data_IF_662394882680
#
_entry.id   IF_662394882680
#
_cell.length_a   1.000
_cell.length_b   1.000
_cell.length_c   1.000
_cell.angle_alpha   90.00
_cell.angle_beta   90.00
_cell.angle_gamma   90.00
#
_symmetry.space_group_name_H-M   'P 1'
#
loop_
_entity.id
_entity.type
_entity.pdbx_description
1 polymer ?
#
# COMPACT_ATOMS: atom_id res chain seq x y z
N UNK A 1 -17.44 54.66 4.46
CA UNK A 1 -18.64 54.32 4.33
C UNK A 1 -18.62 52.64 4.66
N UNK A 2 -19.08 52.46 5.94
CA UNK A 2 -19.86 50.80 6.22
C UNK A 2 -21.06 50.88 5.05
N UNK A 3 -20.64 49.51 3.97
CA UNK A 3 -22.35 49.30 3.50
C UNK A 3 -23.05 48.13 3.98
N UNK A 4 -24.16 47.77 4.62
CA UNK A 4 -24.38 46.29 4.47
C UNK A 4 -24.63 45.67 2.99
N UNK A 5 -24.24 44.80 3.15
CA UNK A 5 -25.09 43.89 2.44
C UNK A 5 -25.35 42.25 2.26
N UNK A 6 -26.63 41.97 2.28
CA UNK A 6 -27.10 40.86 2.30
C UNK A 6 -25.89 39.61 1.41
N UNK A 7 -25.38 38.69 2.21
CA UNK A 7 -24.14 37.62 2.00
C UNK A 7 -24.84 36.01 2.07
N UNK A 8 -24.97 35.12 1.32
CA UNK A 8 -25.51 33.80 1.73
C UNK A 8 -24.28 33.07 2.29
N UNK A 9 -24.59 32.72 3.29
CA UNK A 9 -23.25 32.06 4.02
C UNK A 9 -23.92 30.45 4.31
N UNK A 10 -22.51 29.34 4.42
CA UNK A 10 -23.14 27.79 5.07
C UNK A 10 -23.35 27.80 6.27
N UNK A 11 -24.27 27.22 6.86
CA UNK A 11 -24.22 27.14 8.37
C UNK A 11 -22.93 26.51 9.30
N UNK A 12 -21.77 26.34 8.55
CA UNK A 12 -20.68 26.08 9.31
C UNK A 12 -19.71 27.25 9.46
N UNK A 13 -19.93 28.04 9.34
CA UNK A 13 -19.70 29.45 9.26
C UNK A 13 -20.19 30.53 10.46
N UNK A 14 -21.20 29.64 10.95
CA UNK A 14 -22.08 30.17 12.36
C UNK A 14 -21.22 29.82 12.76
N UNK A 15 -20.47 30.91 13.90
CA UNK A 15 -19.60 30.40 14.89
C UNK A 15 -20.93 30.56 16.72
N UNK A 16 -21.22 31.73 16.65
CA UNK A 16 -22.51 32.10 17.48
C UNK A 16 -23.50 32.93 17.21
N UNK A 17 -24.80 32.24 17.57
CA UNK A 17 -26.22 32.91 17.75
C UNK A 17 -26.16 33.80 18.97
N UNK A 18 -26.73 34.84 18.86
CA UNK A 18 -27.18 35.41 19.54
C UNK A 18 -28.88 35.36 20.28
N UNK A 19 -29.04 35.93 21.43
CA UNK A 19 -30.83 35.99 21.44
C UNK A 19 -31.20 37.27 21.64
N UNK A 20 -30.64 38.33 20.83
CA UNK A 20 -30.81 39.38 20.17
C UNK A 20 -31.89 39.63 18.75
N UNK A 21 -32.64 40.13 18.46
CA UNK A 21 -33.32 39.75 17.36
C UNK A 21 -33.80 41.42 16.47
N UNK A 22 -33.07 41.83 15.72
CA UNK A 22 -33.47 42.93 14.89
C UNK A 22 -34.61 42.94 14.27
N UNK A 23 -35.34 43.86 13.83
CA UNK A 23 -36.56 44.16 12.98
C UNK A 23 -35.54 44.00 11.46
N UNK A 24 -36.24 43.05 10.93
CA UNK A 24 -36.27 43.82 9.40
C UNK A 24 -36.69 43.65 8.47
N UNK A 25 -36.89 44.72 7.71
CA UNK A 25 -38.33 45.17 6.40
C UNK A 25 -38.19 44.18 5.67
N UNK A 26 -39.23 44.30 5.13
CA UNK A 26 -39.59 43.14 4.05
C UNK A 26 -38.91 43.48 2.36
N UNK A 27 -38.51 44.28 2.67
CA UNK A 27 -37.32 44.41 1.43
C UNK A 27 -35.67 45.03 1.39
N UNK A 28 -35.07 44.03 1.36
CA UNK A 28 -33.94 44.55 1.67
C UNK A 28 -32.76 45.42 0.20
N UNK A 29 -33.52 45.19 -0.61
CA UNK A 29 -32.73 45.75 -1.67
C UNK A 29 -32.18 47.04 -2.46
N UNK A 30 -33.26 48.17 -1.27
CA UNK A 30 -32.80 49.22 -1.53
C UNK A 30 -31.76 49.89 -0.65
N UNK A 31 -31.06 50.67 -0.74
CA UNK A 31 -29.83 51.53 0.31
C UNK A 31 -30.65 52.06 1.38
N UNK A 32 -31.87 52.52 1.60
CA UNK A 32 -32.21 53.23 2.87
C UNK A 32 -32.69 52.23 3.65
N UNK A 33 -33.62 51.15 3.17
CA UNK A 33 -33.63 50.13 4.25
C UNK A 33 -32.60 49.52 5.00
N UNK A 34 -31.67 48.98 4.37
CA UNK A 34 -30.20 48.53 4.28
C UNK A 34 -29.24 49.77 5.43
N UNK A 35 -29.37 50.74 5.32
CA UNK A 35 -28.78 51.22 5.61
C UNK A 35 -29.50 51.83 7.73
N UNK A 36 -30.95 51.23 7.35
CA UNK A 36 -31.93 51.33 8.57
C UNK A 36 -31.28 50.24 9.56
N UNK A 37 -31.16 49.01 8.79
CA UNK A 37 -31.00 47.96 9.63
C UNK A 37 -29.20 48.26 9.89
N UNK A 38 -28.55 48.50 9.51
CA UNK A 38 -27.05 49.20 9.78
C UNK A 38 -26.77 49.72 11.32
N UNK A 39 -27.49 51.18 11.20
CA UNK A 39 -28.02 51.83 12.11
C UNK A 39 -28.38 50.90 13.62
N UNK A 40 -29.46 50.07 13.23
CA UNK A 40 -29.70 49.15 14.10
C UNK A 40 -29.25 48.35 15.03
N UNK A 41 -28.30 48.01 14.24
CA UNK A 41 -27.20 46.75 14.44
C UNK A 41 -26.01 47.71 15.08
N UNK A 42 -25.63 48.68 14.93
CA UNK A 42 -24.39 49.78 15.69
C UNK A 42 -25.23 50.15 16.97
N UNK A 43 -26.55 50.38 16.72
CA UNK A 43 -26.84 51.17 18.08
C UNK A 43 -26.98 49.60 18.91
N UNK A 44 -27.01 48.59 18.69
CA UNK A 44 -26.97 47.42 19.35
C UNK A 44 -25.79 46.76 19.94
N UNK A 45 -24.97 47.02 19.27
CA UNK A 45 -23.21 47.10 19.21
C UNK A 45 -22.78 48.15 20.42
N UNK A 46 -23.13 49.23 20.53
CA UNK A 46 -23.09 50.42 21.30
C UNK A 46 -23.45 50.52 22.64
N UNK A 47 -25.04 49.81 22.88
CA UNK A 47 -25.34 49.39 23.76
C UNK A 47 -25.07 48.01 24.71
N UNK A 48 -24.08 47.05 23.93
CA UNK A 48 -23.43 45.95 24.46
C UNK A 48 -21.98 45.61 24.36
N UNK A 49 -21.25 46.76 24.79
CA UNK A 49 -19.65 46.87 24.45
C UNK A 49 -18.85 45.90 25.29
N UNK A 50 -19.00 44.95 25.83
CA UNK A 50 -18.94 44.22 26.64
C UNK A 50 -19.19 42.59 25.65
N UNK A 51 -20.40 42.67 24.50
CA UNK A 51 -20.68 41.57 23.45
C UNK A 51 -21.75 41.24 23.60
N UNK A 52 -22.50 41.06 22.31
CA UNK A 52 -23.90 39.89 22.43
C UNK A 52 -24.25 38.81 23.36
N UNK A 53 -25.26 39.11 23.89
CA UNK A 53 -26.34 37.88 24.62
C UNK A 53 -25.87 36.62 24.20
N UNK A 54 -25.28 35.67 24.06
CA UNK A 54 -25.29 34.23 23.23
C UNK A 54 -26.57 33.63 23.80
N UNK A 55 -27.26 32.42 22.93
CA UNK A 55 -27.56 31.64 22.70
C UNK A 55 -27.47 30.28 24.13
N UNK A 56 -27.91 30.14 25.09
CA UNK A 56 -27.20 28.81 25.33
C UNK A 56 -28.07 27.51 25.14
N UNK A 57 -26.73 26.80 24.35
CA UNK A 57 -27.42 25.67 23.38
C UNK A 57 -28.30 24.51 24.20
N UNK A 58 -28.08 24.45 25.90
CA UNK A 58 -28.72 23.51 26.65
C UNK A 58 -30.53 24.24 26.58
N UNK A 59 -31.06 25.59 27.54
CA UNK A 59 -31.46 25.77 27.88
C UNK A 59 -31.95 26.84 26.99
N UNK A 60 -31.73 27.60 25.68
CA UNK A 60 -32.40 28.01 24.94
C UNK A 60 -33.01 27.61 23.44
N UNK A 61 -31.92 26.67 23.31
CA UNK A 61 -31.86 25.74 22.22
C UNK A 61 -32.22 24.61 22.19
N UNK A 62 -32.98 24.21 23.75
CA UNK A 62 -33.63 22.86 23.68
C UNK A 62 -32.77 21.55 23.49
N UNK A 63 -31.47 22.02 23.62
CA UNK A 63 -30.83 20.78 22.89
C UNK A 63 -30.22 19.39 23.89
N UNK A 64 -30.91 18.43 23.37
CA UNK A 64 -30.53 17.39 24.79
C UNK A 64 -30.07 16.02 25.01
N UNK A 65 -28.93 16.60 23.85
CA UNK A 65 -27.55 15.49 24.20
C UNK A 65 -27.20 15.78 25.55
N UNK A 66 -26.65 14.20 25.56
CA UNK A 66 -25.93 14.28 27.01
C UNK A 66 -24.18 14.43 26.79
N UNK A 67 -23.83 14.37 25.63
CA UNK A 67 -22.40 14.78 24.71
C UNK A 67 -22.39 15.87 25.02
N UNK A 68 -23.30 17.08 24.23
CA UNK A 68 -23.10 18.96 24.54
C UNK A 68 -23.42 19.18 25.49
N UNK A 69 -24.12 18.85 26.73
CA UNK A 69 -23.95 19.13 27.98
C UNK A 69 -22.71 18.55 28.51
N UNK A 70 -22.16 17.74 28.19
CA UNK A 70 -20.82 17.54 29.12
C UNK A 70 -19.62 18.61 28.43
N UNK A 71 -20.11 19.39 27.16
CA UNK A 71 -19.08 19.87 26.65
C UNK A 71 -19.16 21.35 26.97
N UNK A 72 -20.41 21.86 27.47
CA UNK A 72 -21.09 22.89 27.49
C UNK A 72 -20.34 23.30 29.54
N UNK A 73 -20.51 21.97 29.97
CA UNK A 73 -20.13 22.12 31.39
C UNK A 73 -18.47 21.90 31.17
N UNK A 74 -17.55 21.50 30.63
CA UNK A 74 -16.32 21.79 30.53
C UNK A 74 -15.51 22.87 29.91
N UNK A 75 -16.27 23.59 29.16
CA UNK A 75 -16.52 25.02 28.53
C UNK A 75 -16.06 25.80 29.70
N UNK A 76 -17.56 25.73 30.22
CA UNK A 76 -17.47 26.43 31.72
C UNK A 76 -16.44 26.70 32.63
N UNK A 77 -16.34 25.41 32.79
CA UNK A 77 -15.27 24.89 33.90
C UNK A 77 -13.31 25.28 33.59
N UNK A 78 -13.75 24.94 32.05
CA UNK A 78 -11.86 25.62 32.24
C UNK A 78 -11.85 27.20 31.72
N UNK A 79 -13.12 27.56 31.55
CA UNK A 79 -13.47 29.32 31.51
C UNK A 79 -13.16 29.57 32.66
N UNK A 80 -13.75 29.34 33.87
CA UNK A 80 -13.88 29.51 35.16
C UNK A 80 -12.08 29.38 35.46
N UNK A 81 -11.42 28.60 35.53
CA UNK A 81 -10.27 28.30 35.55
C UNK A 81 -8.89 29.01 34.81
N UNK A 82 -9.19 29.56 33.55
CA UNK A 82 -8.17 30.75 32.68
C UNK A 82 -8.69 31.77 33.28
N UNK A 83 -10.03 32.37 34.17
CA UNK A 83 -10.30 33.31 34.77
C UNK A 83 -9.59 33.95 36.36
N UNK A 84 -9.76 32.19 36.72
CA UNK A 84 -9.09 32.22 38.11
C UNK A 84 -7.17 32.14 37.58
N UNK A 85 -6.65 31.95 36.87
CA UNK A 85 -5.13 31.87 36.60
C UNK A 85 -4.52 33.11 36.95
N UNK A 86 -3.61 32.47 37.67
CA UNK A 86 -2.66 34.30 38.10
C UNK A 86 -2.10 34.93 37.12
N UNK A 87 -1.46 34.34 35.87
CA UNK A 87 -0.72 34.55 34.61
C UNK A 87 -2.23 35.78 33.52
N UNK A 88 -3.68 34.76 33.82
CA UNK A 88 -4.28 35.47 33.30
C UNK A 88 -4.67 36.87 33.20
N UNK A 89 -4.25 37.89 34.47
CA UNK A 89 -3.97 39.32 35.29
C UNK A 89 -2.75 39.85 35.30
N UNK A 90 -1.93 39.45 35.09
CA UNK A 90 -0.38 39.71 34.64
C UNK A 90 -0.38 40.24 33.30
N UNK A 91 0.45 41.67 33.31
CA UNK A 91 0.54 42.17 31.49
C UNK A 91 1.53 41.65 31.28
N UNK A 92 2.51 41.46 31.65
CA UNK A 92 3.72 40.31 30.49
C UNK A 92 3.04 38.54 29.84
N UNK A 93 1.94 38.78 30.02
CA UNK A 93 1.05 37.04 30.23
C UNK A 93 1.80 37.05 28.43
N UNK A 94 1.82 38.26 27.23
CA UNK A 94 1.72 37.73 26.00
C UNK A 94 3.10 37.41 25.89
N UNK A 95 3.96 38.05 26.68
CA UNK A 95 5.92 37.51 26.28
C UNK A 95 5.75 36.42 26.70
N UNK A 96 5.17 36.05 27.91
CA UNK A 96 5.57 34.75 29.06
C UNK A 96 4.95 33.51 27.89
N UNK A 97 3.87 33.62 27.48
CA UNK A 97 3.21 32.59 26.90
C UNK A 97 3.69 32.39 25.54
N UNK A 98 4.06 33.64 24.25
CA UNK A 98 5.30 33.44 23.64
C UNK A 98 6.73 32.46 23.85
N UNK A 99 6.97 32.66 24.79
CA UNK A 99 8.74 32.05 25.37
C UNK A 99 8.26 30.57 25.52
N UNK A 100 7.07 30.30 26.30
CA UNK A 100 6.77 28.89 26.47
C UNK A 100 6.10 27.85 24.91
N UNK A 101 5.82 29.25 24.12
CA UNK A 101 5.44 28.56 22.53
C UNK A 101 6.44 28.23 22.21
N UNK A 102 7.40 29.17 22.06
CA UNK A 102 8.98 28.82 21.50
C UNK A 102 9.39 27.76 22.23
N UNK A 103 9.45 27.38 23.63
CA UNK A 103 9.75 26.53 24.05
C UNK A 103 9.40 25.09 24.32
N UNK A 104 7.98 24.91 23.81
CA UNK A 104 7.38 23.60 23.56
C UNK A 104 7.66 23.44 21.89
N UNK A 105 7.75 24.05 21.30
CA UNK A 105 7.92 24.06 19.73
C UNK A 105 9.30 23.64 19.90
N UNK A 106 10.71 24.19 20.73
CA UNK A 106 12.39 23.33 20.75
C UNK A 106 11.59 22.00 21.17
N UNK A 107 10.91 21.86 22.19
CA UNK A 107 11.19 20.26 22.61
C UNK A 107 10.38 19.73 21.27
N UNK A 108 9.23 19.95 21.20
CA UNK A 108 8.92 18.84 19.82
C UNK A 108 10.04 18.62 18.85
N UNK A 109 10.49 19.42 18.20
CA UNK A 109 11.54 19.16 17.44
C UNK A 109 13.06 18.42 17.85
N UNK A 110 13.14 18.73 19.38
CA UNK A 110 14.10 17.63 19.89
C UNK A 110 13.50 16.18 19.94
N UNK A 111 12.69 15.76 20.13
CA UNK A 111 11.67 14.84 20.06
C UNK A 111 11.85 14.60 18.53
N UNK A 112 11.61 15.38 17.56
CA UNK A 112 11.51 14.90 16.32
C UNK A 112 13.48 14.48 15.51
N UNK A 113 13.95 15.13 16.12
CA UNK A 113 15.24 14.88 15.94
C UNK A 113 16.23 13.87 16.48
N UNK A 114 15.57 13.53 17.58
CA UNK A 114 16.06 12.74 18.15
C UNK A 114 15.01 10.41 17.65
N UNK A 115 13.81 10.99 17.33
CA UNK A 115 12.94 10.05 16.53
C UNK A 115 14.13 9.89 14.93
N UNK A 116 14.24 11.09 14.52
CA UNK A 116 14.95 10.94 12.91
C UNK A 116 16.54 9.91 13.22
N UNK A 117 17.14 10.57 14.26
CA UNK A 117 18.43 10.55 14.72
C UNK A 117 18.41 8.29 14.90
N UNK A 118 17.34 7.97 15.33
CA UNK A 118 16.88 6.86 15.64
C UNK A 118 16.91 5.91 14.74
N UNK A 119 15.97 6.49 14.08
CA UNK A 119 15.45 5.81 12.31
C UNK A 119 16.97 5.50 11.62
N UNK A 120 18.00 6.81 11.95
CA UNK A 120 19.28 6.60 11.04
C UNK A 120 19.94 5.72 11.29
N UNK A 121 20.39 5.53 12.77
CA UNK A 121 21.15 5.19 13.24
C UNK A 121 21.00 3.52 13.86
N UNK A 122 19.43 3.17 13.26
CA UNK A 122 18.90 1.56 12.98
C UNK A 122 19.52 1.19 11.90
N UNK A 123 20.30 0.36 12.55
CA UNK A 123 20.69 -0.94 10.92
C UNK A 123 19.90 -1.47 10.55
N UNK A 124 18.83 -0.51 9.59
CA UNK A 124 17.13 -0.58 9.64
C UNK A 124 17.00 -2.65 8.83
N UNK A 125 18.15 -3.35 7.82
CA UNK A 125 18.39 -4.28 7.81
C UNK A 125 18.74 -5.42 8.54
N UNK A 126 19.41 -5.00 9.73
CA UNK A 126 19.78 -6.48 10.91
C UNK A 126 18.27 -6.29 10.96
N UNK A 127 17.20 -6.05 11.83
CA UNK A 127 15.62 -6.64 11.82
C UNK A 127 15.18 -7.59 10.88
N UNK A 128 15.24 -6.91 9.59
CA UNK A 128 14.34 -7.63 8.76
C UNK A 128 16.02 -9.28 8.42
N UNK A 129 17.22 -8.60 8.21
CA UNK A 129 17.91 -9.96 8.23
C UNK A 129 17.55 -11.27 9.14
N UNK A 130 17.11 -11.19 10.34
CA UNK A 130 16.85 -11.90 11.39
C UNK A 130 15.54 -12.47 11.47
N UNK A 131 14.66 -11.91 10.59
CA UNK A 131 13.00 -12.33 10.08
C UNK A 131 13.68 -13.30 8.99
N UNK A 132 14.54 -12.94 7.77
CA UNK A 132 14.35 -13.69 6.83
C UNK A 132 15.51 -15.05 6.87
N UNK A 133 16.28 -14.86 7.81
CA UNK A 133 17.46 -16.03 8.22
C UNK A 133 16.36 -17.02 9.21
N UNK A 134 15.07 -16.55 9.70
CA UNK A 134 13.94 -17.50 10.38
C UNK A 134 13.13 -18.24 9.54
N UNK A 135 13.10 -17.60 8.46
CA UNK A 135 12.15 -18.56 7.12
C UNK A 135 13.33 -18.98 6.60
N UNK A 136 14.23 -19.06 6.21
CA UNK A 136 15.24 -19.83 5.60
C UNK A 136 15.28 -21.20 6.43
N UNK A 137 15.61 -20.85 7.94
CA UNK A 137 15.92 -21.97 8.62
C UNK A 137 14.30 -22.93 8.76
N UNK A 138 13.68 -22.37 8.85
CA UNK A 138 12.14 -23.24 8.97
C UNK A 138 11.83 -23.63 7.63
N UNK A 139 12.35 -23.26 6.59
CA UNK A 139 11.97 -24.26 5.14
C UNK A 139 13.45 -24.88 4.90
N UNK A 140 13.93 -24.99 5.55
CA UNK A 140 15.38 -25.84 5.48
C UNK A 140 15.89 -25.31 4.54
N UNK A 141 16.28 -24.26 4.41
CA UNK A 141 17.88 -23.57 3.34
C UNK A 141 18.84 -23.37 4.48
N UNK A 142 18.98 -23.38 5.67
CA UNK A 142 20.27 -23.22 5.88
C UNK A 142 19.44 -23.96 7.66
N UNK A 143 20.64 -24.08 8.12
CA UNK A 143 20.55 -24.84 9.75
C UNK A 143 20.34 -23.76 10.95
N UNK A 144 20.30 -23.92 12.06
CA UNK A 144 19.91 -23.30 12.86
C UNK A 144 21.48 -22.67 13.19
N UNK A 145 22.62 -22.50 12.75
CA UNK A 145 23.73 -22.06 12.96
C UNK A 145 24.33 -21.31 11.71
N UNK A 146 23.33 -20.85 11.39
CA UNK A 146 23.51 -20.38 9.81
C UNK A 146 24.04 -21.10 8.99
N UNK A 147 24.92 -22.31 8.40
CA UNK A 147 25.53 -22.98 7.35
C UNK A 147 23.95 -23.63 6.69
N UNK A 148 24.59 -23.34 5.28
CA UNK A 148 23.94 -23.62 4.18
C UNK A 148 23.83 -25.01 3.75
N UNK A 149 22.22 -25.48 3.68
CA UNK A 149 22.02 -26.88 3.38
C UNK A 149 22.11 -26.80 1.99
N UNK A 150 21.58 -28.07 1.37
CA UNK A 150 21.87 -28.52 -0.21
C UNK A 150 20.72 -27.42 -0.79
N UNK A 151 18.55 -27.48 -0.03
CA UNK A 151 17.93 -26.83 -0.10
C UNK A 151 18.69 -25.24 -0.59
N UNK A 152 19.45 -24.65 0.49
CA UNK A 152 19.64 -23.39 0.05
C UNK A 152 20.65 -23.26 -1.12
N UNK A 153 21.81 -24.37 -1.54
CA UNK A 153 22.70 -24.38 -2.81
C UNK A 153 21.82 -23.93 -3.77
N UNK A 154 20.70 -25.44 -3.84
CA UNK A 154 19.95 -25.22 -5.34
C UNK A 154 19.28 -23.51 -5.22
N UNK A 155 18.76 -22.80 -4.13
CA UNK A 155 18.21 -21.39 -4.41
C UNK A 155 19.11 -20.63 -4.99
N UNK A 156 20.16 -20.27 -4.48
CA UNK A 156 21.40 -20.10 -5.11
C UNK A 156 21.52 -20.16 -6.35
N UNK A 157 21.47 -21.78 -7.35
CA UNK A 157 21.35 -20.98 -8.81
C UNK A 157 20.14 -20.27 -9.29
N UNK A 158 19.24 -19.45 -8.82
CA UNK A 158 18.14 -19.32 -9.33
C UNK A 158 18.10 -17.39 -9.18
N UNK A 159 17.88 -17.03 -9.58
CA UNK A 159 18.39 -15.18 -9.80
C UNK A 159 16.94 -15.01 -10.77
N UNK A 160 16.12 -15.71 -11.21
CA UNK A 160 14.92 -14.94 -12.67
C UNK A 160 13.61 -15.77 -11.79
N UNK A 161 13.05 -14.76 -10.98
CA UNK A 161 12.04 -15.47 -9.78
C UNK A 161 12.08 -15.43 -8.92
N UNK A 162 10.86 -16.45 -7.94
CA UNK A 162 10.80 -16.02 -6.50
C UNK A 162 11.70 -17.38 -6.52
N UNK A 163 12.70 -17.61 -6.03
CA UNK A 163 14.10 -18.65 -5.88
C UNK A 163 12.89 -19.62 -4.35
N UNK A 164 12.09 -18.97 -3.55
CA UNK A 164 11.89 -19.83 -2.64
C UNK A 164 10.97 -21.05 -3.17
N UNK A 165 9.86 -20.13 -3.93
CA UNK A 165 8.50 -21.25 -4.64
C UNK A 165 9.18 -22.17 -5.16
N UNK A 166 10.33 -21.85 -6.45
CA UNK A 166 10.78 -22.77 -7.45
C UNK A 166 11.63 -23.61 -6.66
N UNK A 167 12.36 -23.69 -5.71
CA UNK A 167 13.28 -24.57 -5.14
C UNK A 167 11.91 -25.25 -4.65
N UNK A 168 11.22 -24.62 -3.65
CA UNK A 168 10.66 -25.89 -3.02
C UNK A 168 9.56 -26.44 -3.99
N UNK A 169 8.95 -26.28 -5.23
CA UNK A 169 8.85 -27.12 -6.30
C UNK A 169 9.28 -27.87 -6.56
N UNK A 170 10.89 -28.08 -6.93
CA UNK A 170 11.53 -28.97 -7.30
C UNK A 170 11.87 -29.87 -6.29
N UNK A 171 12.25 -29.51 -4.77
CA UNK A 171 12.02 -30.61 -3.98
C UNK A 171 10.65 -31.34 -3.27
N UNK A 172 9.21 -30.50 -3.79
CA UNK A 172 8.49 -31.02 -3.45
C UNK A 172 7.88 -32.50 -4.77
N UNK A 173 9.44 -32.66 -5.76
CA UNK A 173 8.80 -33.36 -7.21
C UNK A 173 7.82 -33.00 -7.91
N UNK A 174 7.59 -31.60 -7.95
CA UNK A 174 5.80 -31.27 -8.52
C UNK A 174 6.53 -31.57 -10.33
N UNK A 175 7.90 -31.31 -10.45
CA UNK A 175 8.37 -31.23 -12.02
C UNK A 175 8.59 -32.01 -12.88
N UNK A 176 8.65 -33.84 -11.85
CA UNK A 176 8.69 -34.87 -11.87
C UNK A 176 7.80 -35.65 -13.02
N UNK A 177 6.48 -35.28 -13.01
CA UNK A 177 5.43 -36.19 -13.48
C UNK A 177 5.07 -35.01 -14.70
N UNK A 178 5.53 -33.79 -14.59
CA UNK A 178 4.93 -32.99 -15.98
C UNK A 178 5.83 -32.86 -17.26
N UNK A 179 5.25 -32.80 -18.13
CA UNK A 179 5.72 -32.87 -19.36
C UNK A 179 6.44 -31.67 -19.39
N UNK A 180 7.51 -31.96 -20.65
CA UNK A 180 8.72 -30.28 -20.93
C UNK A 180 7.60 -29.42 -21.09
N UNK A 181 6.73 -29.42 -21.93
CA UNK A 181 5.69 -28.06 -22.31
C UNK A 181 4.93 -27.43 -20.89
N UNK A 182 4.28 -28.66 -20.41
CA UNK A 182 4.01 -28.47 -19.06
C UNK A 182 4.86 -27.85 -17.92
N UNK A 183 6.02 -28.16 -18.03
CA UNK A 183 7.13 -27.50 -16.98
C UNK A 183 7.22 -25.86 -17.17
N UNK A 184 7.42 -25.91 -18.81
CA UNK A 184 7.90 -24.50 -18.99
C UNK A 184 6.79 -23.50 -19.17
N UNK A 185 5.17 -24.12 -19.05
CA UNK A 185 4.14 -23.10 -18.98
C UNK A 185 3.89 -22.82 -17.43
N UNK A 186 4.09 -23.95 -16.54
CA UNK A 186 4.27 -23.29 -15.13
C UNK A 186 5.35 -22.30 -14.46
N UNK A 187 6.13 -22.70 -14.94
CA UNK A 187 7.82 -21.38 -15.29
C UNK A 187 7.48 -20.02 -15.93
N UNK A 188 6.38 -20.04 -16.43
CA UNK A 188 6.36 -19.21 -17.06
C UNK A 188 5.64 -18.07 -16.28
N UNK A 189 4.55 -18.40 -15.16
CA UNK A 189 4.15 -17.63 -14.06
C UNK A 189 5.03 -17.13 -12.93
N UNK A 190 6.09 -17.67 -13.14
CA UNK A 190 7.79 -16.77 -12.09
C UNK A 190 7.88 -15.11 -12.84
N UNK A 191 7.86 -15.63 -14.06
CA UNK A 191 8.55 -14.51 -15.04
C UNK A 191 7.87 -13.30 -16.00
N UNK A 192 6.45 -13.86 -15.90
CA UNK A 192 5.66 -12.89 -16.70
C UNK A 192 5.06 -11.76 -15.84
N UNK A 193 5.30 -10.12 -15.83
CA UNK A 193 4.94 -9.26 -14.46
C UNK A 193 4.14 -8.42 -14.73
N UNK A 194 3.38 -8.70 -16.44
CA UNK A 194 2.63 -7.46 -16.76
C UNK A 194 0.73 -8.02 -16.32
N UNK A 195 0.00 -6.81 -16.44
CA UNK A 195 -1.14 -7.22 -16.28
C UNK A 195 -1.96 -7.37 -17.11
N UNK A 196 -2.50 -8.52 -17.50
CA UNK A 196 -3.33 -8.89 -18.49
C UNK A 196 -5.21 -8.68 -18.29
N UNK A 197 -5.72 -8.46 -19.09
CA UNK A 197 -7.19 -8.14 -18.30
C UNK A 197 -8.09 -9.12 -19.03
N UNK A 198 -7.86 -10.34 -19.46
CA UNK A 198 -8.67 -11.78 -19.50
C UNK A 198 -8.02 -12.73 -19.03
N UNK A 199 -8.49 -13.88 -18.12
CA UNK A 199 -7.84 -15.15 -17.31
C UNK A 199 -8.29 -15.69 -18.84
N UNK A 200 -6.77 -16.62 -19.23
CA UNK A 200 -7.39 -17.73 -19.87
C UNK A 200 -7.81 -18.88 -19.40
N UNK A 201 -8.42 -19.05 -21.12
CA UNK A 201 -8.93 -20.64 -20.57
C UNK A 201 -8.17 -21.51 -20.32
N UNK A 202 -7.58 -21.70 -19.15
CA UNK A 202 -6.49 -22.83 -18.90
C UNK A 202 -7.26 -24.39 -19.49
N UNK A 203 -6.20 -25.61 -20.26
CA UNK A 203 -6.48 -26.52 -20.42
C UNK A 203 -6.83 -27.61 -18.75
N UNK A 204 -7.50 -27.96 -18.91
CA UNK A 204 -7.77 -28.68 -17.25
C UNK A 204 -6.15 -29.50 -16.92
N UNK A 205 -5.34 -30.18 -17.72
CA UNK A 205 -4.34 -30.73 -17.16
C UNK A 205 -2.98 -29.55 -16.91
N UNK A 206 -3.54 -28.19 -16.97
CA UNK A 206 -2.65 -26.89 -16.50
C UNK A 206 -2.90 -26.44 -15.07
N UNK A 207 -4.06 -27.09 -14.59
CA UNK A 207 -4.96 -26.29 -13.86
C UNK A 207 -4.39 -26.85 -12.50
N UNK A 208 -4.07 -28.65 -12.63
CA UNK A 208 -3.31 -29.45 -11.33
C UNK A 208 -2.21 -28.37 -10.90
N UNK A 209 -1.11 -28.19 -11.60
CA UNK A 209 0.05 -27.99 -11.56
C UNK A 209 0.06 -26.15 -11.35
N UNK A 210 -0.72 -25.30 -11.85
CA UNK A 210 -1.26 -24.39 -11.44
C UNK A 210 -1.62 -23.92 -9.58
N UNK A 211 -2.01 -24.92 -9.17
CA UNK A 211 -2.88 -25.33 -8.41
C UNK A 211 -2.10 -25.69 -6.97
N UNK A 212 -1.04 -26.70 -7.27
CA UNK A 212 0.22 -26.92 -6.70
C UNK A 212 1.06 -25.76 -6.21
N UNK A 213 1.28 -24.73 -7.36
CA UNK A 213 2.41 -23.81 -7.00
C UNK A 213 1.78 -22.86 -6.32
N UNK A 214 0.62 -22.65 -6.57
CA UNK A 214 -0.49 -21.15 -5.64
C UNK A 214 -0.36 -21.89 -3.94
N UNK A 215 -0.40 -23.44 -3.69
CA UNK A 215 -0.70 -24.15 -2.37
C UNK A 215 1.21 -23.66 -2.16
N UNK A 216 2.02 -23.96 -2.66
CA UNK A 216 3.13 -23.83 -2.42
C UNK A 216 3.79 -22.44 -2.60
N UNK A 217 3.12 -21.33 -3.02
CA UNK A 217 3.68 -20.08 -2.37
C UNK A 217 2.90 -19.42 -1.29
N UNK A 218 1.31 -19.75 -1.20
CA UNK A 218 0.82 -19.74 0.15
C UNK A 218 2.02 -20.32 1.51
N UNK A 219 2.20 -21.46 1.61
CA UNK A 219 3.13 -21.99 2.20
C UNK A 219 4.15 -20.95 2.75
N UNK A 220 4.65 -21.01 1.71
CA UNK A 220 6.03 -19.51 1.84
C UNK A 220 6.03 -18.42 2.72
N UNK A 221 4.68 -17.47 1.60
CA UNK A 221 4.22 -16.39 2.73
C UNK A 221 3.39 -16.88 3.84
N UNK A 222 2.81 -17.97 4.12
CA UNK A 222 2.51 -17.99 5.57
C UNK A 222 3.77 -18.07 6.36
N UNK A 223 4.84 -18.68 6.07
CA UNK A 223 6.29 -18.96 6.83
C UNK A 223 6.76 -17.78 7.20
N UNK A 224 6.76 -16.76 6.11
CA UNK A 224 7.14 -16.10 6.10
C UNK A 224 6.44 -14.79 7.22
N UNK A 225 5.27 -14.47 6.79
CA UNK A 225 3.74 -13.60 7.87
C UNK A 225 4.34 -14.29 9.70
N UNK A 226 4.46 -15.70 9.71
CA UNK A 226 4.51 -16.16 11.15
C UNK A 226 5.92 -15.49 11.70
N UNK A 227 7.54 -15.23 10.22
CA UNK A 227 8.43 -14.88 10.67
C UNK A 227 8.50 -13.10 10.82
N UNK A 228 7.31 -12.81 11.29
CA UNK A 228 7.28 -11.31 11.31
C UNK A 228 7.54 -10.45 10.41
N UNK A 229 7.83 -11.10 8.60
CA UNK A 229 8.16 -10.30 7.93
C UNK A 229 6.62 -9.49 7.43
N UNK A 230 6.75 -8.43 6.64
CA UNK A 230 5.41 -7.74 6.43
C UNK A 230 5.07 -7.94 4.93
N UNK A 231 4.21 -9.34 4.84
CA UNK A 231 3.84 -10.14 3.54
C UNK A 231 2.44 -9.78 3.07
N UNK A 232 1.74 -9.74 2.34
CA UNK A 232 0.74 -9.48 2.16
C UNK A 232 0.00 -11.19 1.18
N UNK A 233 -0.39 -12.48 2.10
CA UNK A 233 -0.51 -13.49 1.65
C UNK A 233 -0.90 -13.56 -0.11
N UNK A 234 -2.03 -12.82 -0.35
CA UNK A 234 -2.92 -12.97 -1.70
C UNK A 234 -1.86 -12.21 -2.37
N UNK A 235 -1.51 -10.95 -2.30
CA UNK A 235 -0.76 -10.57 -3.36
C UNK A 235 0.69 -10.83 -3.71
N UNK A 236 0.70 -11.83 -2.47
CA UNK A 236 2.51 -12.90 -2.76
C UNK A 236 1.65 -13.60 -4.07
N UNK A 237 0.59 -14.39 -3.58
CA UNK A 237 0.03 -15.24 -4.70
C UNK A 237 -0.11 -14.85 -6.00
N UNK A 238 -0.57 -13.84 -6.00
CA UNK A 238 -1.13 -13.26 -6.90
C UNK A 238 0.17 -13.07 -8.04
N UNK A 239 0.86 -12.30 -7.26
CA UNK A 239 2.18 -12.44 -8.01
C UNK A 239 2.85 -13.24 -8.94
N UNK A 240 2.28 -14.61 -9.34
CA UNK A 240 2.36 -15.70 -9.83
C UNK A 240 1.57 -16.06 -10.95
N UNK A 241 1.70 -14.94 -11.91
CA UNK A 241 0.90 -14.63 -12.97
C UNK A 241 0.20 -15.72 -13.99
N UNK A 242 -0.37 -16.49 -14.15
CA UNK A 242 -0.65 -17.76 -15.23
C UNK A 242 -1.03 -17.27 -16.52
N UNK A 243 -1.33 -16.18 -16.71
CA UNK A 243 -1.86 -15.94 -18.48
C UNK A 243 -1.18 -16.00 -19.44
N UNK A 244 0.15 -16.59 -18.93
CA UNK A 244 1.11 -17.29 -19.62
C UNK A 244 1.01 -18.36 -20.51
N UNK A 245 0.01 -19.64 -19.40
CA UNK A 245 0.96 -20.70 -19.01
C UNK A 245 0.63 -21.54 -20.67
N UNK A 246 -0.85 -21.34 -21.44
CA UNK A 246 -1.37 -22.13 -22.27
C UNK A 246 -0.66 -21.24 -23.86
N UNK A 247 0.18 -20.21 -23.55
CA UNK A 247 0.78 -19.84 -24.81
C UNK A 247 2.13 -20.20 -24.76
N UNK A 248 2.61 -20.46 -24.11
CA UNK A 248 3.71 -20.81 -23.72
C UNK A 248 3.86 -22.32 -23.96
N UNK A 249 2.78 -22.84 -23.23
CA UNK A 249 2.91 -24.25 -23.97
C UNK A 249 2.51 -24.64 -25.52
N UNK A 250 1.82 -23.84 -25.55
CA UNK A 250 1.62 -24.32 -27.33
C UNK A 250 2.67 -23.57 -28.32
N UNK A 251 3.67 -22.96 -27.80
CA UNK A 251 4.93 -22.42 -28.29
C UNK A 251 5.96 -23.50 -28.25
N UNK A 252 6.25 -24.38 -26.72
CA UNK A 252 6.93 -25.55 -26.97
C UNK A 252 6.56 -26.24 -27.72
N UNK A 253 5.46 -26.74 -27.87
CA UNK A 253 4.64 -27.34 -28.89
C UNK A 253 5.14 -27.16 -30.15
N UNK A 254 5.36 -26.48 -30.53
CA UNK A 254 6.24 -26.00 -31.96
C UNK A 254 4.76 -25.12 -32.83
N UNK A 255 3.95 -24.27 -32.12
CA UNK A 255 3.17 -23.57 -33.12
C UNK A 255 3.75 -22.24 -33.35
N UNK A 256 3.57 -21.29 -34.12
CA UNK A 256 4.18 -20.61 -35.04
C UNK A 256 4.06 -19.32 -33.92
N UNK A 257 4.82 -17.90 -34.19
CA UNK A 257 4.28 -17.07 -33.17
C UNK A 257 3.42 -16.06 -33.89
N UNK A 258 2.62 -16.46 -34.70
CA UNK A 258 1.58 -15.64 -35.32
C UNK A 258 0.71 -16.31 -34.64
N UNK A 259 0.66 -17.87 -34.50
CA UNK A 259 -0.59 -18.55 -33.94
C UNK A 259 -0.64 -18.55 -32.13
N UNK A 260 0.46 -17.80 -31.37
CA UNK A 260 0.24 -18.06 -30.24
C UNK A 260 0.24 -16.37 -29.88
N UNK A 261 0.32 -15.69 -30.83
CA UNK A 261 -0.37 -13.99 -30.53
C UNK A 261 -1.55 -13.82 -30.27
N UNK A 262 -2.70 -14.43 -31.14
CA UNK A 262 -3.99 -14.72 -31.71
C UNK A 262 -4.46 -15.66 -30.62
N UNK A 263 -3.93 -15.97 -29.72
CA UNK A 263 -4.37 -16.57 -28.42
C UNK A 263 -4.51 -15.69 -27.17
N UNK A 264 -3.72 -14.71 -27.11
CA UNK A 264 -4.04 -13.84 -26.20
C UNK A 264 -3.87 -12.36 -26.73
N UNK A 265 -4.55 -11.11 -25.88
CA UNK A 265 -4.24 -10.49 -25.80
C UNK A 265 -3.46 -9.38 -25.33
N UNK A 266 -2.58 -10.16 -25.02
CA UNK A 266 -0.88 -9.54 -24.58
C UNK A 266 -0.37 -8.88 -25.86
N UNK A 267 0.28 -7.93 -25.52
CA UNK A 267 1.62 -7.53 -26.52
C UNK A 267 2.50 -8.52 -27.01
N UNK A 268 2.91 -8.44 -28.36
CA UNK A 268 3.72 -9.27 -29.11
C UNK A 268 5.35 -9.04 -28.15
N UNK A 269 5.58 -7.98 -28.01
CA UNK A 269 6.84 -7.62 -27.63
C UNK A 269 7.05 -7.95 -26.04
N UNK A 270 5.59 -8.39 -25.32
CA UNK A 270 5.61 -8.55 -24.21
C UNK A 270 5.41 -10.12 -24.20
N UNK A 271 4.81 -11.01 -25.18
CA UNK A 271 5.36 -12.19 -24.94
C UNK A 271 6.69 -12.71 -25.29
N UNK A 272 7.68 -11.97 -25.87
CA UNK A 272 8.58 -11.93 -26.33
C UNK A 272 9.95 -12.27 -25.58
N UNK A 273 9.13 -10.86 -24.55
CA UNK A 273 10.17 -11.11 -23.10
C UNK A 273 9.90 -11.65 -22.43
N UNK A 274 8.62 -12.63 -22.06
CA UNK A 274 8.18 -13.15 -20.75
C UNK A 274 9.10 -14.62 -22.01
N UNK A 275 8.93 -14.84 -22.79
CA UNK A 275 9.66 -16.62 -23.86
C UNK A 275 11.38 -16.16 -23.62
N UNK A 276 11.82 -14.74 -23.29
CA UNK A 276 13.37 -14.63 -22.94
C UNK A 276 13.97 -14.76 -21.55
N UNK A 277 13.13 -14.19 -20.57
CA UNK A 277 12.94 -14.47 -19.19
C UNK A 277 12.90 -16.38 -18.96
N UNK A 278 11.82 -16.80 -19.25
CA UNK A 278 11.60 -17.80 -19.50
C UNK A 278 12.44 -19.02 -19.74
N UNK A 279 13.29 -18.79 -21.01
CA UNK A 279 14.77 -19.68 -21.12
C UNK A 279 15.76 -18.90 -20.41
N UNK A 280 15.86 -17.67 -19.59
CA UNK A 280 16.94 -18.02 -18.38
C UNK A 280 16.55 -18.43 -17.22
N UNK A 281 15.06 -18.37 -16.92
CA UNK A 281 14.76 -19.50 -15.51
C UNK A 281 14.92 -20.88 -16.21
N UNK A 282 14.72 -21.70 -16.78
CA UNK A 282 14.70 -22.66 -17.32
C UNK A 282 16.16 -22.95 -17.67
N UNK A 283 17.18 -22.17 -17.80
CA UNK A 283 19.05 -22.25 -17.33
C UNK A 283 18.89 -22.71 -15.89
N UNK A 284 18.41 -21.65 -15.42
CA UNK A 284 18.78 -21.63 -14.15
C UNK A 284 18.28 -22.93 -13.24
N UNK A 285 16.75 -23.53 -13.75
CA UNK A 285 16.75 -24.15 -13.25
C UNK A 285 17.60 -25.80 -13.44
N UNK A 286 17.83 -25.60 -14.45
CA UNK A 286 18.73 -26.79 -15.12
C UNK A 286 20.36 -26.80 -14.26
N UNK A 287 21.05 -25.69 -13.55
CA UNK A 287 21.64 -25.88 -12.95
C UNK A 287 21.63 -26.25 -11.62
N UNK A 288 20.05 -25.45 -11.01
CA UNK A 288 19.15 -26.67 -9.77
C UNK A 288 19.45 -27.75 -9.67
N UNK A 289 18.89 -28.65 -10.78
CA UNK A 289 18.76 -29.95 -10.90
C UNK A 289 19.74 -30.22 -10.95
N UNK A 290 20.65 -29.90 -11.56
CA UNK A 290 21.79 -30.35 -11.59
C UNK A 290 23.05 -30.79 -10.25
N UNK A 291 22.62 -29.30 -9.48
CA UNK A 291 23.00 -29.61 -8.03
C UNK A 291 22.57 -30.22 -7.35
N UNK A 292 21.34 -30.74 -7.47
CA UNK A 292 20.16 -31.27 -6.52
C UNK A 292 20.75 -32.91 -6.52
N UNK A 293 22.00 -33.09 -8.04
CA UNK A 293 22.06 -34.60 -8.95
C UNK A 293 21.06 -35.59 -9.43
N UNK A 294 20.24 -34.44 -10.24
CA UNK A 294 18.65 -34.96 -10.53
C UNK A 294 19.05 -35.25 -11.94
N UNK A 295 19.27 -35.90 -12.99
CA UNK A 295 19.60 -35.94 -14.11
C UNK A 295 18.75 -36.03 -15.03
N UNK A 296 17.07 -36.41 -14.66
CA UNK A 296 15.88 -36.48 -15.52
C UNK A 296 15.23 -35.20 -15.13
N UNK A 297 15.38 -34.19 -13.96
CA UNK A 297 14.97 -33.22 -14.56
C UNK A 297 16.08 -31.75 -15.29
N UNK A 298 17.69 -31.89 -14.94
CA UNK A 298 18.13 -31.77 -15.39
C UNK A 298 17.86 -32.07 -17.31
N UNK A 299 17.44 -33.18 -17.90
CA UNK A 299 17.50 -33.46 -18.85
C UNK A 299 15.95 -32.48 -19.44
N UNK A 300 15.10 -32.85 -19.15
CA UNK A 300 13.68 -31.80 -19.13
C UNK A 300 14.09 -30.82 -18.99
N UNK A 301 15.05 -29.80 -18.26
CA UNK A 301 14.53 -28.58 -18.24
C UNK A 301 15.95 -28.09 -19.05
N UNK A 302 16.73 -28.70 -19.69
CA UNK A 302 17.57 -28.47 -20.91
C UNK A 302 16.71 -28.78 -22.43
N UNK A 303 15.84 -29.86 -22.22
CA UNK A 303 14.87 -29.76 -23.80
C UNK A 303 14.03 -28.70 -23.83
N UNK A 304 13.33 -28.55 -22.44
CA UNK A 304 12.99 -27.23 -22.75
C UNK A 304 13.31 -25.60 -22.86
N UNK A 305 14.78 -25.55 -22.62
CA UNK A 305 15.25 -24.30 -22.98
C UNK A 305 15.73 -24.45 -24.57
N UNK A 306 15.72 -25.96 -25.10
CA UNK A 306 16.34 -26.26 -26.55
C UNK A 306 14.39 -25.63 -27.17
N UNK A 307 13.67 -26.11 -27.03
CA UNK A 307 12.25 -26.24 -27.74
C UNK A 307 11.79 -24.61 -27.24
N UNK A 308 11.74 -23.66 -26.29
CA UNK A 308 11.87 -22.57 -26.12
C UNK A 308 12.42 -21.55 -27.17
N UNK A 309 13.35 -21.58 -27.36
CA UNK A 309 14.58 -21.21 -28.31
C UNK A 309 14.66 -21.41 -29.67
N UNK A 310 13.82 -20.62 -30.31
CA UNK A 310 13.32 -20.62 -32.04
C UNK A 310 12.90 -19.28 -32.56
N UNK A 311 13.07 -19.68 -33.79
CA UNK A 311 12.43 -18.06 -35.10
C UNK A 311 12.36 -16.87 -34.27
N UNK A 312 11.45 -16.04 -34.29
CA UNK A 312 11.37 -14.61 -34.18
C UNK A 312 11.72 -13.95 -32.94
N UNK A 313 11.57 -14.54 -31.91
CA UNK A 313 11.78 -14.64 -30.53
C UNK A 313 13.38 -14.44 -29.95
N UNK A 314 14.10 -14.99 -30.77
CA UNK A 314 15.50 -14.91 -30.27
C UNK A 314 16.45 -14.45 -31.74
N UNK A 315 15.70 -13.58 -32.65
CA UNK A 315 16.44 -12.97 -33.54
C UNK A 315 17.67 -11.79 -32.56
N UNK A 316 18.96 -11.80 -33.58
CA UNK A 316 19.46 -10.98 -33.18
C UNK A 316 18.85 -9.28 -32.82
N UNK A 317 19.62 -8.58 -32.17
CA UNK A 317 19.09 -6.84 -31.74
C UNK A 317 20.17 -6.39 -33.05
N UNK A 318 19.61 -5.61 -33.88
CA UNK A 318 19.68 -4.60 -34.43
C UNK A 318 21.07 -3.86 -34.25
N UNK A 319 21.38 -3.14 -32.86
CA UNK A 319 22.01 -2.79 -32.31
C UNK A 319 23.57 -3.47 -31.68
N UNK A 320 23.44 -5.02 -32.17
CA UNK A 320 24.52 -5.78 -31.74
C UNK A 320 25.79 -5.81 -33.05
#
# INVERSE_FOLDING_TARGET
MLSLQAIPIQHTLIRDVSAIRVYLPDDLRTKEARQSVLKSVQEIKRRHPLGLPLLDPIKDMDIKSKEMAACVKQYSTLQTRINEHPLTKTPELTYLYEQYERKANFERQVVEAKNDLKKAQSLLQIGDLKKFKRVLRRLGYCSSADVIDLKGRVACEIDTGDELVATELLFNGVFNDLTVSQACALLSCFVFQEKANEMPKLPQELSGPLRLMQETARRVARVSIESKIDLDEERYVDGFKAYMMDVIKAWVDGQSFASICKMTSIYEGSVVRCIRRLEELLRQMCCAAKAIGNSELEAKFTEGTQKVKRDIVFAASLYL
#
